data_IF_775293107651
#
_entry.id   IF_775293107651
#
_cell.length_a   1.000
_cell.length_b   1.000
_cell.length_c   1.000
_cell.angle_alpha   90.00
_cell.angle_beta   90.00
_cell.angle_gamma   90.00
#
_symmetry.space_group_name_H-M   'P 1'
#
loop_
_entity.id
_entity.type
_entity.pdbx_description
1 polymer ?
#
# COMPACT_ATOMS: atom_id res chain seq x y z
N UNK A 1 16.73 5.60 24.67
CA UNK A 1 17.38 5.82 23.54
C UNK A 1 16.34 5.25 22.13
N UNK A 2 15.77 4.42 21.99
CA UNK A 2 14.64 4.05 21.42
C UNK A 2 13.73 4.71 20.87
N UNK A 3 13.18 5.84 21.93
CA UNK A 3 12.11 6.59 21.45
C UNK A 3 12.23 7.73 21.03
N UNK A 4 13.62 8.66 21.11
CA UNK A 4 14.76 9.26 20.48
C UNK A 4 14.95 9.38 18.96
N UNK A 5 15.20 7.65 18.42
CA UNK A 5 15.50 7.94 17.39
C UNK A 5 14.08 7.61 16.69
N UNK A 6 13.14 7.30 17.36
CA UNK A 6 11.81 7.09 16.47
C UNK A 6 11.06 8.15 16.42
N UNK A 7 11.10 9.29 17.42
CA UNK A 7 10.82 10.84 16.92
C UNK A 7 11.60 11.67 16.08
N UNK A 8 12.67 10.91 16.47
CA UNK A 8 14.09 11.89 14.93
C UNK A 8 13.36 11.23 13.95
N UNK A 9 13.36 10.31 13.56
CA UNK A 9 13.31 9.48 12.60
C UNK A 9 11.48 9.93 11.58
N UNK A 10 10.69 9.91 12.61
CA UNK A 10 9.31 10.44 12.63
C UNK A 10 9.36 12.24 12.11
N UNK A 11 10.30 13.13 12.39
CA UNK A 11 10.67 14.13 12.26
C UNK A 11 11.31 14.06 10.74
N UNK A 12 12.14 13.62 10.37
CA UNK A 12 12.64 13.34 9.24
C UNK A 12 11.84 13.22 8.47
N UNK A 13 11.08 12.28 8.07
CA UNK A 13 9.97 11.71 7.00
C UNK A 13 8.94 13.04 7.40
N UNK A 14 8.50 13.21 8.48
CA UNK A 14 7.47 14.95 7.64
C UNK A 14 7.96 15.85 7.12
N UNK A 15 9.72 16.38 7.16
CA UNK A 15 10.15 17.14 6.41
C UNK A 15 9.93 16.84 5.13
N UNK A 16 10.66 15.85 4.78
CA UNK A 16 10.76 14.76 3.47
C UNK A 16 9.61 14.64 2.99
N UNK A 17 8.94 13.29 3.61
CA UNK A 17 8.05 12.61 2.57
C UNK A 17 6.59 12.16 3.46
N UNK A 18 6.15 13.09 3.63
CA UNK A 18 4.80 13.30 4.63
C UNK A 18 3.97 12.10 4.39
N UNK A 19 3.39 12.13 2.76
CA UNK A 19 2.87 11.04 2.50
C UNK A 19 2.91 9.53 3.25
N UNK A 20 4.12 9.04 3.21
CA UNK A 20 4.35 8.13 4.01
C UNK A 20 4.06 7.54 5.34
N UNK A 21 4.11 8.39 6.08
CA UNK A 21 3.74 8.76 7.39
C UNK A 21 2.00 8.73 7.14
N UNK A 22 1.26 9.54 6.74
CA UNK A 22 0.10 9.51 6.31
C UNK A 22 -0.18 7.84 5.98
N UNK A 23 0.23 7.23 4.63
CA UNK A 23 0.18 5.57 4.57
C UNK A 23 0.72 5.02 5.34
N UNK A 24 1.29 5.19 6.63
CA UNK A 24 1.66 4.14 7.68
C UNK A 24 0.87 4.37 8.69
N UNK A 25 -0.10 5.49 9.36
CA UNK A 25 -1.15 5.23 10.32
C UNK A 25 -1.93 5.08 10.19
N UNK A 26 -3.13 4.74 9.08
CA UNK A 26 -3.82 3.73 9.31
C UNK A 26 -3.60 2.28 9.65
N UNK A 27 -2.59 1.37 8.67
CA UNK A 27 -2.45 0.23 9.32
C UNK A 27 -1.49 0.17 10.39
N UNK A 28 -0.51 1.30 11.11
CA UNK A 28 -0.30 0.88 12.32
C UNK A 28 -1.48 1.16 13.62
N UNK A 29 -2.37 1.43 13.21
CA UNK A 29 -3.44 1.74 14.28
C UNK A 29 -4.33 0.60 14.06
N UNK A 30 -4.74 -0.30 12.73
CA UNK A 30 -5.19 -0.98 12.65
C UNK A 30 -4.33 -2.78 13.59
N UNK A 31 -2.94 -2.38 13.16
CA UNK A 31 -1.77 -3.19 14.09
C UNK A 31 -2.33 -3.33 15.71
N UNK A 32 -2.05 -2.09 16.29
CA UNK A 32 -2.07 -1.66 17.32
C UNK A 32 -3.51 -2.66 17.70
N UNK A 33 -4.84 -1.85 17.15
CA UNK A 33 -5.45 -3.12 17.47
C UNK A 33 -5.92 -4.86 17.07
N UNK A 34 -5.24 -4.83 16.55
CA UNK A 34 -4.84 -6.63 16.10
C UNK A 34 -4.19 -7.25 17.27
N UNK A 35 -3.15 -6.80 17.64
CA UNK A 35 -2.36 -6.98 18.47
C UNK A 35 -2.69 -6.76 19.99
N UNK A 36 -3.80 -6.17 20.52
CA UNK A 36 -4.48 -5.98 21.95
C UNK A 36 -5.70 -7.26 21.56
N UNK A 37 -6.21 -7.64 20.12
CA UNK A 37 -6.99 -8.71 20.30
C UNK A 37 -6.53 -10.10 20.40
N UNK A 38 -5.33 -10.12 20.22
CA UNK A 38 -4.14 -11.54 20.10
C UNK A 38 -4.17 -11.95 21.45
N UNK A 39 -4.30 -11.06 22.46
CA UNK A 39 -3.72 -11.29 23.72
C UNK A 39 -5.31 -12.01 24.48
N UNK A 40 -6.46 -11.64 23.78
CA UNK A 40 -7.62 -12.33 24.46
C UNK A 40 -7.63 -13.86 24.44
N UNK A 41 -7.78 -14.23 25.31
CA UNK A 41 -8.46 -15.74 25.26
C UNK A 41 -9.61 -16.76 24.90
N UNK A 42 -10.08 -15.60 25.29
CA UNK A 42 -11.79 -16.38 25.25
C UNK A 42 -12.46 -16.45 22.98
N UNK A 43 -11.82 -17.62 23.02
CA UNK A 43 -12.55 -17.41 21.29
C UNK A 43 -13.83 -16.65 20.68
N UNK A 44 -14.68 -16.64 21.74
CA UNK A 44 -15.91 -15.87 21.25
C UNK A 44 -15.93 -14.22 21.11
N UNK A 45 -15.28 -13.99 22.33
CA UNK A 45 -14.73 -12.82 22.43
C UNK A 45 -13.67 -11.85 21.47
N UNK A 46 -12.68 -13.07 20.96
CA UNK A 46 -11.98 -12.79 20.02
C UNK A 46 -12.73 -13.00 18.44
N UNK A 47 -13.61 -13.83 18.57
CA UNK A 47 -14.19 -13.55 16.96
C UNK A 47 -15.08 -12.21 16.99
N UNK A 48 -15.79 -11.98 18.20
CA UNK A 48 -16.76 -10.79 18.41
C UNK A 48 -15.82 -8.98 18.25
N UNK A 49 -14.33 -9.21 18.58
CA UNK A 49 -13.69 -8.24 18.31
C UNK A 49 -13.34 -7.76 16.68
N UNK A 50 -13.35 -8.28 15.88
CA UNK A 50 -13.12 -8.48 14.79
C UNK A 50 -13.79 -7.43 13.90
N UNK A 51 -14.98 -8.07 13.43
CA UNK A 51 -16.13 -6.87 13.04
C UNK A 51 -15.82 -5.56 14.20
N UNK A 52 -15.65 -5.47 15.12
CA UNK A 52 -15.84 -4.56 16.01
C UNK A 52 -14.60 -3.57 15.85
N UNK A 53 -14.04 -3.98 15.53
CA UNK A 53 -12.39 -3.07 15.70
C UNK A 53 -12.12 -2.97 14.13
N UNK A 54 -13.36 -3.62 13.41
CA UNK A 54 -12.93 -2.46 11.88
C UNK A 54 -14.39 -1.72 11.69
N UNK A 55 -15.31 -1.69 12.72
CA UNK A 55 -15.96 -0.74 12.57
C UNK A 55 -15.92 0.43 13.31
N UNK A 56 -14.79 0.60 14.12
CA UNK A 56 -14.90 1.60 14.93
C UNK A 56 -13.36 2.21 14.72
N UNK A 57 -12.25 0.72 14.29
CA UNK A 57 -10.93 1.36 13.99
C UNK A 57 -10.35 1.79 12.85
N UNK A 58 -11.56 1.95 11.72
CA UNK A 58 -11.51 2.39 10.49
C UNK A 58 -12.36 3.37 9.79
N UNK A 59 -13.06 3.84 11.14
CA UNK A 59 -13.78 5.57 11.25
C UNK A 59 -12.86 6.21 12.19
N UNK A 60 -12.13 5.94 12.93
CA UNK A 60 -11.29 6.22 14.31
C UNK A 60 -10.00 6.96 13.29
N UNK A 61 -9.59 5.95 12.45
CA UNK A 61 -8.30 5.99 11.51
C UNK A 61 -8.21 7.12 10.74
N UNK A 62 -9.68 7.36 10.26
CA UNK A 62 -9.65 8.46 8.80
C UNK A 62 -9.65 9.38 9.78
N UNK A 63 -10.20 9.61 10.78
CA UNK A 63 -10.49 10.83 11.60
C UNK A 63 -9.48 11.38 12.20
N UNK A 64 -8.40 10.52 13.02
CA UNK A 64 -7.24 10.70 13.40
C UNK A 64 -6.51 11.97 12.07
N UNK A 65 -6.44 10.84 11.08
CA UNK A 65 -6.10 11.01 9.32
C UNK A 65 -6.69 12.67 8.94
N UNK A 66 -7.59 12.93 8.98
CA UNK A 66 -8.29 14.01 8.96
C UNK A 66 -7.69 15.10 9.80
N UNK A 67 -7.52 14.73 11.36
CA UNK A 67 -6.65 16.21 11.83
C UNK A 67 -5.49 16.09 11.88
N UNK A 68 -4.64 15.39 11.74
CA UNK A 68 -3.21 15.19 11.05
C UNK A 68 -4.07 15.98 9.67
N UNK A 69 -4.36 15.81 8.75
CA UNK A 69 -4.18 16.90 7.37
C UNK A 69 -4.49 17.39 7.41
N UNK A 70 -5.33 18.16 8.39
CA UNK A 70 -6.08 19.66 9.09
C UNK A 70 -4.62 20.74 9.29
N UNK A 71 -4.73 21.59 7.79
CA UNK A 71 -3.82 22.24 7.44
C UNK A 71 -2.43 22.27 6.28
N UNK A 72 -2.96 21.09 5.75
CA UNK A 72 -2.31 20.74 4.69
C UNK A 72 -3.06 20.73 3.23
N UNK A 73 -3.31 22.01 2.49
CA UNK A 73 -4.29 22.33 1.32
C UNK A 73 -4.22 20.88 0.37
N UNK A 74 -2.96 19.92 0.71
CA UNK A 74 -3.17 19.06 -0.36
C UNK A 74 -3.23 17.77 -0.06
N UNK A 75 -3.40 17.35 1.66
CA UNK A 75 -3.65 16.41 1.80
C UNK A 75 -5.04 16.20 2.87
N UNK A 76 -5.74 17.64 2.89
CA UNK A 76 -6.89 17.53 3.46
C UNK A 76 -8.11 16.51 2.90
N UNK A 77 -8.63 15.88 3.47
CA UNK A 77 -9.59 14.68 2.52
C UNK A 77 -10.84 15.42 2.25
N UNK A 78 -11.37 16.68 2.37
CA UNK A 78 -12.33 17.38 1.60
C UNK A 78 -11.40 17.18 -0.20
N UNK A 79 -10.45 17.76 -0.02
CA UNK A 79 -9.73 17.95 -1.11
C UNK A 79 -8.72 16.87 -1.96
N UNK A 80 -9.26 15.99 -1.22
CA UNK A 80 -8.13 14.93 -1.81
C UNK A 80 -8.52 14.07 -2.96
N UNK A 81 -9.77 14.39 -3.43
CA UNK A 81 -10.70 13.55 -4.45
C UNK A 81 -10.08 14.72 -5.91
N UNK A 82 -10.28 15.89 -5.62
CA UNK A 82 -10.27 16.64 -6.43
C UNK A 82 -8.56 16.94 -6.44
N UNK A 83 -7.62 16.95 -5.83
CA UNK A 83 -6.53 17.23 -5.73
C UNK A 83 -5.74 15.79 -6.85
N UNK A 84 -5.96 14.43 -6.33
CA UNK A 84 -6.01 13.19 -7.04
C UNK A 84 -6.38 13.13 -8.90
N UNK A 85 -7.64 14.09 -8.79
CA UNK A 85 -8.55 14.14 -10.15
C UNK A 85 -7.24 15.22 -10.89
N UNK A 86 -6.74 16.61 -10.52
CA UNK A 86 -6.00 17.59 -11.05
C UNK A 86 -4.76 17.29 -11.05
N UNK A 87 -4.28 16.40 -10.69
CA UNK A 87 -2.64 15.63 -10.30
C UNK A 87 -2.97 14.75 -11.58
N UNK A 88 -3.85 13.69 -11.61
CA UNK A 88 -3.56 12.77 -12.75
C UNK A 88 -4.06 13.37 -14.11
N UNK A 89 -5.03 14.31 -14.03
CA UNK A 89 -5.28 15.00 -15.36
C UNK A 89 -3.95 15.50 -15.58
N UNK A 90 -3.43 16.07 -14.86
CA UNK A 90 -2.14 16.81 -15.20
C UNK A 90 -1.28 16.25 -15.73
N UNK A 91 -0.71 15.16 -15.14
CA UNK A 91 0.36 13.75 -15.46
C UNK A 91 -0.47 13.69 -16.51
N UNK A 92 -1.36 13.21 -16.99
CA UNK A 92 -1.73 12.43 -17.81
C UNK A 92 -1.22 13.36 -19.60
N UNK A 93 -1.60 14.97 -18.96
CA UNK A 93 -1.50 15.70 -20.36
C UNK A 93 0.15 15.93 -20.36
N UNK A 94 0.74 16.22 -19.81
CA UNK A 94 2.52 16.34 -19.86
C UNK A 94 2.66 14.26 -20.10
N UNK A 95 2.29 13.74 -19.35
CA UNK A 95 2.82 11.94 -20.03
C UNK A 95 2.81 12.05 -21.37
N UNK A 96 1.68 12.62 -22.04
CA UNK A 96 1.13 12.50 -23.25
C UNK A 96 1.98 13.32 -24.25
N UNK A 97 2.04 14.63 -24.04
CA UNK A 97 2.87 15.35 -24.41
C UNK A 97 4.29 14.91 -24.41
N UNK A 98 4.91 14.42 -23.75
CA UNK A 98 6.60 13.94 -23.85
C UNK A 98 6.96 12.43 -24.44
N UNK A 99 5.28 12.03 -25.13
CA UNK A 99 5.93 10.56 -26.23
C UNK A 99 6.60 9.60 -25.38
N UNK A 100 6.43 9.60 -23.97
CA UNK A 100 7.07 8.76 -22.26
C UNK A 100 6.20 7.44 -22.67
N UNK A 101 6.84 6.63 -21.68
CA UNK A 101 6.18 5.14 -21.15
C UNK A 101 5.09 6.11 -20.06
N UNK A 102 4.19 6.91 -20.71
CA UNK A 102 2.77 7.02 -19.95
C UNK A 102 1.78 5.79 -20.19
N UNK A 103 1.40 5.93 -18.77
CA UNK A 103 -0.25 5.31 -18.19
C UNK A 103 -1.15 5.66 -17.88
N UNK A 104 -2.66 5.63 -18.25
CA UNK A 104 -3.75 6.04 -17.90
C UNK A 104 -4.40 5.49 -16.83
N UNK A 105 -4.68 5.96 -15.88
CA UNK A 105 -6.05 5.02 -14.85
C UNK A 105 -7.11 6.28 -15.35
N UNK A 106 -7.93 5.24 -15.39
CA UNK A 106 -9.44 6.16 -15.94
C UNK A 106 -9.41 7.09 -14.92
N UNK A 107 -11.00 8.32 -15.67
CA UNK A 107 -11.42 9.16 -15.82
C UNK A 107 -11.65 9.27 -14.12
N UNK A 108 -11.15 10.24 -13.31
CA UNK A 108 -11.25 10.12 -12.03
C UNK A 108 -12.49 11.61 -11.70
N UNK A 109 -13.44 11.08 -11.11
CA UNK A 109 -14.71 12.18 -11.12
C UNK A 109 -14.66 13.31 -9.51
N UNK A 110 -13.42 13.55 -9.45
CA UNK A 110 -13.00 14.18 -8.71
C UNK A 110 -13.98 14.27 -6.98
N UNK A 111 -14.70 13.23 -7.11
CA UNK A 111 -14.81 12.50 -5.75
C UNK A 111 -14.53 11.70 -4.72
N UNK A 112 -14.29 11.99 -3.13
CA UNK A 112 -13.63 10.81 -2.54
C UNK A 112 -13.79 9.13 -2.96
N UNK A 113 -14.83 9.33 -3.96
CA UNK A 113 -15.31 7.78 -4.17
C UNK A 113 -14.50 7.27 -5.52
N UNK A 114 -14.44 8.42 -6.71
CA UNK A 114 -13.39 7.92 -7.75
C UNK A 114 -12.21 6.97 -7.58
N UNK A 115 -11.01 7.84 -7.03
CA UNK A 115 -10.15 7.03 -6.83
C UNK A 115 -10.32 5.86 -5.89
N UNK A 116 -11.51 5.23 -5.09
CA UNK A 116 -11.42 3.65 -4.80
C UNK A 116 -12.18 2.59 -5.82
N UNK A 117 -12.76 3.59 -6.96
CA UNK A 117 -13.28 2.38 -8.26
C UNK A 117 -12.32 2.28 -8.82
N UNK A 118 -11.14 3.04 -8.90
CA UNK A 118 -9.36 2.86 -9.37
C UNK A 118 -9.00 2.13 -8.79
N UNK A 119 -8.67 2.18 -7.30
CA UNK A 119 -7.83 1.40 -6.43
C UNK A 119 -7.30 0.05 -6.83
N UNK A 120 -7.94 -1.00 -7.55
CA UNK A 120 -7.90 -2.35 -8.03
C UNK A 120 -6.59 -2.29 -8.80
N UNK A 121 -7.37 -1.36 -10.30
CA UNK A 121 -6.35 -1.24 -10.83
C UNK A 121 -5.16 -0.20 -10.74
N UNK A 122 -4.77 0.34 -9.95
CA UNK A 122 -4.02 1.48 -9.25
C UNK A 122 -3.01 0.77 -8.60
N UNK A 123 -3.16 -0.23 -7.49
CA UNK A 123 -2.78 -1.17 -7.12
C UNK A 123 -1.77 -2.40 -7.71
N UNK A 124 -2.73 -2.93 -8.84
CA UNK A 124 -2.03 -3.89 -9.36
C UNK A 124 -0.96 -3.18 -10.41
N UNK A 125 -1.02 -1.52 -10.73
CA UNK A 125 0.03 -0.71 -11.44
C UNK A 125 1.04 -0.27 -10.66
N UNK A 126 0.74 0.06 -9.34
CA UNK A 126 1.72 -0.10 -8.25
C UNK A 126 2.67 -1.17 -7.63
N UNK A 127 2.06 -2.29 -7.72
CA UNK A 127 2.67 -3.62 -7.45
C UNK A 127 3.57 -4.25 -8.73
N UNK A 128 3.14 -4.78 -9.70
CA UNK A 128 3.32 -5.36 -10.77
C UNK A 128 3.93 -4.90 -12.19
N UNK A 129 3.99 -3.66 -12.51
CA UNK A 129 4.18 -2.49 -13.14
C UNK A 129 5.30 -2.15 -12.94
N UNK A 130 6.02 -1.96 -13.90
CA UNK A 130 6.16 -2.37 -15.73
C UNK A 130 6.29 -3.85 -16.00
N UNK A 131 5.61 -3.95 -16.94
CA UNK A 131 6.31 -5.61 -17.48
C UNK A 131 7.57 -5.22 -18.38
N UNK A 132 8.19 -6.42 -18.67
CA UNK A 132 9.36 -6.63 -19.53
C UNK A 132 9.34 -6.11 -21.03
N UNK A 133 7.91 -6.16 -21.85
CA UNK A 133 7.48 -5.87 -23.09
C UNK A 133 7.05 -4.22 -22.95
N UNK A 134 7.15 -3.81 -21.62
CA UNK A 134 6.56 -1.86 -21.70
C UNK A 134 7.96 -1.16 -21.20
N UNK A 135 8.56 -1.91 -21.26
CA UNK A 135 9.59 -1.35 -20.81
C UNK A 135 10.51 -0.73 -22.11
N UNK A 136 10.88 1.38 -21.77
CA UNK A 136 11.22 1.86 -22.81
C UNK A 136 12.61 2.35 -22.69
N UNK A 137 13.33 2.30 -21.48
CA UNK A 137 14.58 2.69 -21.13
C UNK A 137 15.29 1.02 -20.45
N UNK A 138 16.62 1.14 -20.11
CA UNK A 138 17.17 0.68 -19.19
C UNK A 138 16.83 0.66 -17.91
N UNK A 139 16.41 1.32 -17.30
CA UNK A 139 15.88 1.57 -15.69
C UNK A 139 14.94 1.12 -15.58
N UNK A 140 13.68 1.28 -16.86
CA UNK A 140 12.40 -0.13 -16.32
C UNK A 140 12.87 -1.11 -17.15
N UNK A 141 13.95 -2.14 -17.81
CA UNK A 141 14.17 -2.83 -18.05
C UNK A 141 14.51 -3.96 -16.53
N UNK A 142 15.74 -3.10 -15.78
CA UNK A 142 15.82 -3.36 -14.49
C UNK A 142 14.74 -3.45 -13.29
N UNK A 143 13.78 -2.70 -13.81
CA UNK A 143 12.01 -2.51 -12.68
C UNK A 143 11.49 -3.31 -12.80
N UNK A 144 11.18 -3.77 -14.63
CA UNK A 144 10.64 -4.76 -15.09
C UNK A 144 10.99 -6.35 -14.27
N UNK A 145 12.05 -6.45 -14.04
CA UNK A 145 12.41 -7.77 -13.64
C UNK A 145 12.29 -8.36 -12.07
N UNK A 146 12.37 -7.04 -11.52
CA UNK A 146 11.89 -6.61 -9.94
C UNK A 146 10.34 -6.94 -10.39
N UNK A 147 9.65 -6.42 -10.41
CA UNK A 147 8.50 -6.87 -10.50
C UNK A 147 7.86 -7.83 -10.73
N UNK A 148 8.51 -8.76 -11.95
CA UNK A 148 7.82 -9.92 -12.40
C UNK A 148 8.41 -11.10 -11.38
N UNK A 149 9.48 -10.85 -10.56
CA UNK A 149 9.78 -11.45 -9.74
C UNK A 149 9.14 -11.40 -8.55
N UNK A 150 8.49 -10.18 -8.32
CA UNK A 150 7.96 -10.19 -7.16
C UNK A 150 6.34 -10.64 -7.08
N UNK A 151 5.68 -10.45 -8.53
CA UNK A 151 4.48 -11.07 -9.23
C UNK A 151 4.71 -13.04 -9.42
N UNK A 152 6.09 -13.69 -9.55
CA UNK A 152 6.02 -14.69 -9.77
C UNK A 152 6.08 -15.63 -8.06
N UNK A 153 6.89 -14.77 -7.06
CA UNK A 153 6.96 -15.00 -6.01
C UNK A 153 5.19 -14.67 -5.36
N UNK A 154 4.65 -13.55 -5.75
CA UNK A 154 3.30 -13.76 -5.18
C UNK A 154 2.29 -14.96 -5.44
N UNK A 155 2.66 -14.90 -7.10
CA UNK A 155 1.47 -15.90 -7.05
C UNK A 155 1.61 -17.57 -6.82
N UNK A 156 3.21 -18.05 -6.57
CA UNK A 156 3.17 -19.00 -6.49
C UNK A 156 3.40 -19.52 -4.50
N UNK A 157 3.35 -18.32 -3.85
CA UNK A 157 2.87 -17.99 -2.63
C UNK A 157 1.50 -18.65 -2.35
N UNK A 158 0.49 -17.65 -3.26
CA UNK A 158 -0.81 -17.52 -3.59
C UNK A 158 -1.72 -18.66 -3.97
N UNK A 159 -1.22 -19.67 -5.25
CA UNK A 159 -1.36 -21.06 -5.25
C UNK A 159 -0.99 -22.29 -4.59
N UNK A 160 0.23 -22.53 -4.00
CA UNK A 160 0.85 -23.16 -2.76
C UNK A 160 0.20 -23.23 -1.65
N UNK A 161 -0.33 -21.88 -0.87
CA UNK A 161 -1.05 -22.23 0.28
C UNK A 161 -2.30 -22.25 0.18
N UNK A 162 -3.07 -21.32 -0.85
CA UNK A 162 -4.44 -21.27 -1.31
C UNK A 162 -4.62 -19.70 -0.58
N UNK A 163 -5.57 -19.34 -1.16
CA UNK A 163 -6.36 -18.04 -0.45
C UNK A 163 -6.88 -18.05 0.96
N UNK A 164 -7.64 -18.99 1.27
CA UNK A 164 -8.30 -18.70 2.75
C UNK A 164 -7.15 -19.10 3.69
N UNK A 165 -6.52 -20.03 3.09
CA UNK A 165 -5.34 -20.33 4.36
C UNK A 165 -3.79 -18.61 4.85
N UNK A 166 -3.80 -18.27 3.31
CA UNK A 166 -3.51 -17.06 3.78
C UNK A 166 -4.15 -15.88 4.42
N UNK A 167 -5.38 -15.75 3.74
CA UNK A 167 -6.07 -14.71 4.79
C UNK A 167 -6.82 -15.18 6.14
N UNK A 168 -6.50 -16.27 6.55
CA UNK A 168 -6.33 -16.98 8.09
C UNK A 168 -5.13 -16.49 8.65
N UNK A 169 -4.28 -16.32 7.89
CA UNK A 169 -2.50 -16.07 8.39
C UNK A 169 -2.41 -14.33 8.54
N UNK A 170 -3.01 -13.92 7.61
CA UNK A 170 -3.04 -12.14 7.57
C UNK A 170 -3.94 -11.94 8.98
N UNK A 171 -4.95 -12.35 9.32
CA UNK A 171 -5.34 -12.18 10.80
C UNK A 171 -5.06 -12.83 12.15
N UNK A 172 -3.83 -13.82 11.69
CA UNK A 172 -3.39 -14.29 12.77
C UNK A 172 -1.96 -13.62 13.22
N UNK A 173 -1.57 -13.22 12.30
CA UNK A 173 0.13 -12.70 12.54
C UNK A 173 -0.17 -10.61 12.18
N UNK A 174 -0.52 -10.02 13.07
CA UNK A 174 -0.82 -8.44 12.98
C UNK A 174 0.34 -8.19 12.05
N UNK A 175 1.29 -8.34 12.22
CA UNK A 175 2.50 -7.47 11.50
C UNK A 175 2.45 -7.77 10.31
N UNK A 176 1.86 -8.83 9.65
CA UNK A 176 1.97 -9.54 8.21
C UNK A 176 0.65 -8.89 7.68
N UNK A 177 -0.19 -8.52 8.27
CA UNK A 177 -1.44 -7.74 8.02
C UNK A 177 -0.87 -6.23 7.86
N UNK A 178 0.08 -5.53 8.67
CA UNK A 178 0.34 -4.02 8.72
C UNK A 178 0.93 -3.78 7.63
N UNK A 179 2.07 -4.75 7.08
CA UNK A 179 2.70 -4.75 6.13
C UNK A 179 2.38 -4.73 4.57
N UNK A 180 1.14 -5.56 4.32
CA UNK A 180 0.14 -5.30 3.33
C UNK A 180 -0.40 -4.44 3.36
N UNK A 181 -1.16 -3.91 4.36
CA UNK A 181 -2.07 -2.74 4.19
C UNK A 181 -1.15 -1.43 4.00
N UNK A 182 -0.41 -1.66 4.37
CA UNK A 182 1.00 -0.21 4.06
C UNK A 182 1.26 -0.49 2.45
N UNK A 183 1.99 -1.30 2.41
CA UNK A 183 2.30 -1.72 0.82
C UNK A 183 1.25 -1.16 -0.44
N UNK A 184 -0.15 -1.70 -0.25
CA UNK A 184 -1.27 -1.44 -0.77
C UNK A 184 -1.55 -0.33 -0.96
N UNK A 185 -1.39 0.52 -0.01
CA UNK A 185 -1.67 2.26 0.04
C UNK A 185 -0.82 2.92 -0.09
N UNK A 186 0.69 2.19 -0.44
CA UNK A 186 1.58 3.05 -1.15
C UNK A 186 1.60 2.86 -2.73
N UNK A 187 1.30 1.68 -3.09
CA UNK A 187 0.95 1.22 -4.64
C UNK A 187 0.17 2.35 -5.16
N UNK A 188 -1.19 1.95 -4.15
CA UNK A 188 -2.25 2.67 -4.60
C UNK A 188 -1.61 4.24 -4.43
N UNK A 189 -1.33 4.97 -3.56
CA UNK A 189 -0.33 6.41 -3.89
C UNK A 189 -0.13 6.55 -4.74
N UNK A 190 0.96 6.13 -4.95
CA UNK A 190 2.16 6.00 -6.03
C UNK A 190 1.45 5.49 -7.57
N UNK A 191 0.55 5.03 -7.81
CA UNK A 191 -0.15 4.74 -8.96
C UNK A 191 -0.64 6.01 -9.49
N UNK A 192 -1.35 6.46 -8.40
CA UNK A 192 -2.66 8.03 -8.65
C UNK A 192 -1.57 9.21 -8.84
N UNK A 193 -0.60 8.86 -7.73
CA UNK A 193 1.09 10.24 -7.86
C UNK A 193 1.35 10.19 -9.11
N UNK A 194 1.51 9.18 -10.12
CA UNK A 194 2.21 8.95 -11.53
C UNK A 194 1.61 9.05 -12.66
N UNK A 195 2.32 9.34 -13.67
CA UNK A 195 1.55 9.08 -15.24
C UNK A 195 2.08 8.08 -15.91
N UNK A 196 4.12 7.95 -15.22
CA UNK A 196 4.86 7.45 -15.76
C UNK A 196 5.26 6.62 -14.83
N UNK A 197 5.87 5.34 -15.86
CA UNK A 197 6.53 3.90 -15.14
C UNK A 197 7.54 4.17 -14.97
N UNK A 198 8.77 5.24 -15.29
CA UNK A 198 9.91 6.03 -14.41
C UNK A 198 9.69 6.65 -13.14
N UNK A 199 8.50 7.54 -12.98
CA UNK A 199 8.11 7.83 -11.61
C UNK A 199 7.90 7.18 -10.85
N UNK A 200 6.74 5.93 -11.36
CA UNK A 200 5.82 5.12 -10.48
C UNK A 200 7.20 4.12 -9.63
N UNK A 201 8.19 3.45 -10.70
CA UNK A 201 9.30 2.83 -9.86
C UNK A 201 9.75 3.58 -8.76
N UNK A 202 10.03 4.91 -8.81
CA UNK A 202 10.61 5.81 -7.47
C UNK A 202 9.75 5.63 -6.37
N UNK A 203 8.73 5.86 -6.92
CA UNK A 203 7.45 6.53 -5.85
C UNK A 203 6.57 4.77 -4.89
N UNK A 204 7.44 3.92 -5.44
CA UNK A 204 6.97 2.23 -4.89
C UNK A 204 8.39 1.53 -4.03
N UNK A 205 9.60 2.61 -4.17
CA UNK A 205 10.15 1.96 -3.16
C UNK A 205 10.17 1.81 -1.79
N UNK A 206 9.80 2.79 -1.37
CA UNK A 206 9.45 2.39 0.39
C UNK A 206 8.38 1.32 0.62
N UNK A 207 7.74 1.05 -0.28
CA UNK A 207 6.64 -0.53 0.16
C UNK A 207 7.51 -1.73 -0.27
N UNK A 208 8.31 -1.64 -1.17
CA UNK A 208 9.13 -2.76 -0.96
C UNK A 208 9.49 -3.82 -0.03
N UNK A 209 10.37 -3.15 0.86
CA UNK A 209 10.82 -3.97 2.30
C UNK A 209 9.94 -4.50 3.25
N UNK A 210 8.30 -3.58 3.01
CA UNK A 210 7.20 -4.14 3.83
C UNK A 210 6.72 -5.29 3.19
N UNK A 211 6.43 -4.88 1.66
CA UNK A 211 6.16 -6.19 0.82
C UNK A 211 7.01 -7.61 0.88
N UNK A 212 8.54 -7.72 0.73
CA UNK A 212 9.14 -8.14 0.68
C UNK A 212 9.12 -9.55 2.36
N UNK A 213 9.24 -8.29 3.45
CA UNK A 213 8.99 -8.78 4.89
C UNK A 213 7.32 -9.41 4.46
N UNK A 214 6.21 -9.21 4.49
CA UNK A 214 5.02 -9.87 4.12
C UNK A 214 5.24 -10.94 3.17
N UNK A 215 5.69 -11.06 2.28
CA UNK A 215 5.93 -12.26 1.47
C UNK A 215 6.59 -13.27 2.16
N UNK A 216 7.92 -13.28 2.92
CA UNK A 216 8.96 -13.52 3.69
C UNK A 216 8.28 -14.54 4.92
N UNK A 217 6.52 -13.43 5.55
CA UNK A 217 6.30 -14.10 6.69
C UNK A 217 5.50 -15.14 6.56
N UNK A 218 4.59 -14.59 5.03
CA UNK A 218 3.79 -15.46 4.78
C UNK A 218 4.25 -16.89 4.56
N UNK A 219 5.48 -16.97 3.60
CA UNK A 219 6.62 -18.13 3.14
C UNK A 219 6.87 -18.80 4.34
N UNK A 220 6.91 -18.07 5.86
CA UNK A 220 7.76 -18.89 6.61
C UNK A 220 6.71 -19.75 7.66
N UNK A 221 5.68 -19.12 7.52
CA UNK A 221 4.39 -19.78 8.07
C UNK A 221 3.94 -20.70 7.48
N UNK A 222 4.03 -20.77 6.03
CA UNK A 222 3.53 -22.00 5.28
C UNK A 222 4.27 -23.05 4.77
N UNK A 223 5.54 -23.02 5.69
CA UNK A 223 6.71 -23.98 5.11
C UNK A 223 6.06 -25.44 5.12
N UNK A 224 5.12 -26.00 5.95
CA UNK A 224 4.20 -26.82 5.64
C UNK A 224 3.98 -27.74 4.72
N UNK A 225 3.59 -27.13 3.25
CA UNK A 225 2.47 -26.70 2.29
C UNK A 225 3.51 -26.89 1.16
N UNK A 226 4.95 -26.41 1.26
CA UNK A 226 5.00 -25.58 -0.46
C UNK A 226 6.82 -25.54 -0.68
N UNK A 227 7.51 -26.32 -1.46
CA UNK A 227 8.83 -26.45 -1.30
C UNK A 227 8.79 -25.34 -2.77
N UNK A 228 9.76 -24.28 -2.12
CA UNK A 228 9.99 -23.25 -2.84
C UNK A 228 11.58 -22.68 -2.51
N UNK A 229 12.14 -23.72 -3.71
CA UNK A 229 13.72 -23.96 -3.75
C UNK A 229 14.16 -25.52 -2.85
#
# INVERSE_FOLDING_TARGET
>A
MNLFYFLLACFVLFVYKRYILFAGLVPMILWGFLQYRAKIKNTALRAASLPLLLTIGLPLSLWILSKVTEGDSKYSLETLGNTAKVSSEWLHTVGTREKGSAYTLGALDGTLTGPLRVAPQAIWLGLFQPHPWQARNIVMIISSFETSFLLIITLRILWGSGFFAIYKLLLAHPVTLFSLIFALLIAFGAAIGSSNYGSLVRYRIPMLPFYLAMLYMLRYQTKGSVNLF
#
